data_IF_308434704700
#
_entry.id   IF_308434704700
#
_cell.length_a   1.000
_cell.length_b   1.000
_cell.length_c   1.000
_cell.angle_alpha   90.00
_cell.angle_beta   90.00
_cell.angle_gamma   90.00
#
_symmetry.space_group_name_H-M   'P 1'
#
loop_
_entity.id
_entity.type
_entity.pdbx_description
1 polymer ?
#
# COMPACT_ATOMS: atom_id res chain seq x y z
N UNK A 1 2.54 37.59 -2.69
CA UNK A 1 3.09 36.44 -2.40
C UNK A 1 1.63 35.67 -2.86
N UNK A 2 1.11 34.87 -3.79
CA UNK A 2 -0.20 34.30 -4.21
C UNK A 2 -0.07 32.99 -3.19
N UNK A 3 -1.21 33.22 -1.89
CA UNK A 3 -1.79 31.80 -1.00
C UNK A 3 -1.98 30.40 -1.60
N UNK A 4 -1.65 29.44 -1.13
CA UNK A 4 -2.04 28.12 -1.55
C UNK A 4 -3.06 27.71 -2.08
N UNK A 5 -3.79 27.69 -3.03
CA UNK A 5 -4.97 27.27 -3.45
C UNK A 5 -5.44 26.22 -2.83
N UNK A 6 -6.64 27.45 -2.57
CA UNK A 6 -7.92 26.57 -1.97
C UNK A 6 -9.34 26.28 -2.60
N UNK A 7 -9.24 26.81 -3.50
CA UNK A 7 -10.33 26.63 -4.68
C UNK A 7 -10.43 25.97 -5.42
N UNK A 8 -11.24 24.65 -5.61
CA UNK A 8 -11.10 23.31 -6.24
C UNK A 8 -11.12 24.18 -7.64
N UNK A 9 -10.29 23.03 -8.80
CA UNK A 9 -9.68 23.33 -10.02
C UNK A 9 -10.22 21.32 -10.56
N UNK A 10 -10.70 21.08 -11.75
CA UNK A 10 -10.21 19.86 -12.05
C UNK A 10 -8.79 19.30 -12.71
N UNK A 11 -8.14 20.78 -13.20
CA UNK A 11 -6.99 20.20 -13.60
C UNK A 11 -5.76 20.07 -12.50
N UNK A 12 -6.36 20.35 -10.49
CA UNK A 12 -5.70 20.45 -9.96
C UNK A 12 -5.66 18.85 -9.28
N UNK A 13 -6.89 18.35 -9.07
CA UNK A 13 -7.56 17.36 -9.03
C UNK A 13 -6.89 16.36 -9.92
N UNK A 14 -6.70 16.29 -11.11
CA UNK A 14 -5.73 15.55 -12.31
C UNK A 14 -4.99 15.60 -11.74
N UNK A 15 -4.10 16.25 -12.00
CA UNK A 15 -2.25 16.64 -11.19
C UNK A 15 -1.81 15.52 -10.14
N UNK A 16 -2.98 16.02 -8.96
CA UNK A 16 -2.99 14.93 -7.65
C UNK A 16 -2.84 13.42 -8.24
N UNK A 17 -4.11 13.08 -8.77
CA UNK A 17 -4.35 12.04 -8.91
C UNK A 17 -3.43 11.35 -10.24
N UNK A 18 -2.81 11.67 -11.37
CA UNK A 18 -1.61 11.94 -12.07
C UNK A 18 -0.12 11.51 -11.08
N UNK A 19 0.11 12.12 -10.45
CA UNK A 19 1.42 12.29 -9.74
C UNK A 19 1.44 10.95 -8.59
N UNK A 20 0.16 11.22 -7.49
CA UNK A 20 -0.55 9.79 -6.69
C UNK A 20 -0.26 8.78 -7.57
N UNK A 21 -0.71 8.09 -8.53
CA UNK A 21 -0.69 7.18 -9.30
C UNK A 21 1.02 7.05 -10.02
N UNK A 22 1.69 7.94 -10.22
CA UNK A 22 3.15 7.53 -10.24
C UNK A 22 3.92 7.50 -8.83
N UNK A 23 3.54 7.02 -7.62
CA UNK A 23 4.06 6.78 -6.66
C UNK A 23 4.41 7.64 -5.98
N UNK A 24 3.94 9.13 -6.21
CA UNK A 24 4.38 9.74 -5.19
C UNK A 24 3.31 10.29 -3.80
N UNK A 25 3.35 10.38 -2.75
CA UNK A 25 2.91 10.43 -1.67
C UNK A 25 1.91 11.88 -1.77
N UNK A 26 0.83 12.12 -1.01
CA UNK A 26 0.17 13.29 -1.26
C UNK A 26 0.89 14.13 -0.52
N UNK A 27 1.07 14.22 0.81
CA UNK A 27 2.15 14.67 1.66
C UNK A 27 3.29 15.22 1.01
N UNK A 28 4.18 14.67 -0.27
CA UNK A 28 5.42 15.06 -1.11
C UNK A 28 4.66 16.20 -1.80
N UNK A 29 3.25 15.88 -2.63
CA UNK A 29 2.72 16.48 -3.17
C UNK A 29 2.04 17.72 -2.86
N UNK A 30 1.03 18.02 -1.46
CA UNK A 30 1.07 19.08 -0.89
C UNK A 30 2.15 19.62 -0.39
N UNK A 31 3.32 19.45 -0.88
CA UNK A 31 4.68 20.26 -0.21
C UNK A 31 4.84 20.96 -1.25
N UNK A 32 4.69 21.28 -2.49
CA UNK A 32 4.78 22.60 -3.31
C UNK A 32 4.13 23.22 -3.37
N UNK A 33 4.17 24.33 -3.78
CA UNK A 33 3.96 25.76 -3.67
C UNK A 33 2.64 26.09 -4.38
N UNK A 34 2.47 25.75 -5.36
CA UNK A 34 1.41 25.87 -6.45
C UNK A 34 0.49 24.61 -6.20
N UNK A 35 0.76 23.55 -5.09
CA UNK A 35 -0.72 22.42 -4.63
C UNK A 35 -1.28 23.05 -3.43
N UNK A 36 -2.80 22.35 -3.23
CA UNK A 36 -3.23 22.50 -2.28
C UNK A 36 -2.68 22.07 -1.01
N UNK A 37 -2.51 22.64 0.33
CA UNK A 37 -3.04 21.95 1.75
C UNK A 37 -3.39 20.44 1.52
N UNK A 38 -2.67 19.45 2.28
CA UNK A 38 -3.86 18.80 2.36
C UNK A 38 -4.77 18.31 2.93
N UNK A 39 -5.35 19.39 4.22
CA UNK A 39 -6.47 19.37 4.23
C UNK A 39 -7.77 19.92 3.53
N UNK A 40 -7.32 20.75 2.86
CA UNK A 40 -8.15 21.12 1.50
C UNK A 40 -8.48 20.32 0.34
N UNK A 41 -7.45 19.31 0.34
CA UNK A 41 -7.53 17.43 -0.67
C UNK A 41 -8.78 16.82 0.04
N UNK A 42 -8.76 16.88 1.79
CA UNK A 42 -9.14 16.18 1.77
C UNK A 42 -10.84 16.40 2.02
N UNK A 43 -10.67 17.84 2.38
CA UNK A 43 -12.07 18.34 2.27
C UNK A 43 -12.86 18.18 1.02
N UNK A 44 -12.44 17.92 0.26
CA UNK A 44 -13.05 17.86 -1.64
C UNK A 44 -13.20 16.55 -1.73
N UNK A 45 -12.53 15.05 -1.11
CA UNK A 45 -12.86 14.10 -1.08
C UNK A 45 -13.81 13.66 -0.38
N UNK A 46 -14.33 14.29 1.31
CA UNK A 46 -15.30 13.98 1.69
C UNK A 46 -16.52 14.88 1.43
N UNK A 47 -16.68 16.22 0.19
CA UNK A 47 -17.75 16.37 0.49
C UNK A 47 -18.14 15.83 -0.69
N UNK A 48 -17.27 15.24 -1.88
CA UNK A 48 -17.38 14.22 -3.04
C UNK A 48 -18.65 13.02 -2.35
N UNK A 49 -17.49 12.27 -1.53
CA UNK A 49 -17.91 11.25 -0.68
C UNK A 49 -19.81 11.38 0.08
N UNK A 50 -19.67 12.64 0.24
CA UNK A 50 -20.96 13.36 0.59
C UNK A 50 -22.30 13.18 -0.31
N UNK A 51 -21.64 13.60 -1.07
CA UNK A 51 -22.83 13.22 -2.78
C UNK A 51 -22.77 14.74 -3.33
N UNK A 52 -21.70 15.75 -2.89
CA UNK A 52 -21.60 17.06 -3.77
C UNK A 52 -20.78 16.89 -5.19
N UNK A 53 -21.86 17.18 -6.08
CA UNK A 53 -21.64 16.67 -7.88
C UNK A 53 -20.41 17.14 -8.07
N UNK A 54 -20.29 18.51 -7.55
CA UNK A 54 -18.67 19.29 -8.06
C UNK A 54 -17.11 18.58 -7.69
N UNK A 55 -17.58 17.28 -6.84
CA UNK A 55 -16.27 16.65 -6.14
C UNK A 55 -15.92 15.43 -6.75
N UNK A 56 -17.68 14.46 -7.09
CA UNK A 56 -17.59 13.12 -7.70
C UNK A 56 -16.66 12.63 -8.35
N UNK A 57 -16.45 13.14 -9.68
CA UNK A 57 -15.31 13.03 -10.29
C UNK A 57 -13.94 12.55 -9.85
N UNK A 58 -13.75 13.25 -8.82
CA UNK A 58 -12.29 13.75 -8.37
C UNK A 58 -12.61 12.16 -7.26
N UNK A 59 -13.19 11.92 -6.59
CA UNK A 59 -13.44 10.82 -5.70
C UNK A 59 -12.79 9.52 -6.54
N UNK A 60 -13.53 9.40 -7.36
CA UNK A 60 -13.84 8.41 -8.34
C UNK A 60 -12.48 8.01 -9.00
N UNK A 61 -11.76 9.40 -9.40
CA UNK A 61 -9.99 9.39 -10.07
C UNK A 61 -9.13 9.27 -9.02
N UNK A 62 -9.35 9.74 -7.98
CA UNK A 62 -8.42 9.48 -6.92
C UNK A 62 -8.67 8.26 -6.58
N UNK A 63 -8.98 7.30 -6.24
CA UNK A 63 -9.58 5.77 -6.02
C UNK A 63 -9.01 4.99 -6.73
N UNK A 64 -9.15 5.37 -8.35
CA UNK A 64 -8.50 4.99 -9.46
C UNK A 64 -6.93 5.10 -9.52
N UNK A 65 -6.12 6.12 -8.85
CA UNK A 65 -4.82 6.82 -8.77
C UNK A 65 -4.29 5.82 -7.54
N UNK A 66 -5.12 5.92 -6.38
CA UNK A 66 -4.63 4.76 -5.35
C UNK A 66 -4.57 3.73 -5.65
N UNK A 67 -5.33 2.79 -6.55
CA UNK A 67 -5.10 1.82 -7.13
C UNK A 67 -4.29 1.25 -7.55
N UNK A 68 -3.20 2.21 -8.66
CA UNK A 68 -2.27 2.33 -9.59
C UNK A 68 -1.00 2.71 -8.90
N UNK A 69 -1.16 3.68 -7.89
CA UNK A 69 -0.34 3.87 -6.98
C UNK A 69 0.21 2.46 -6.02
N UNK A 70 -0.71 1.41 -5.95
CA UNK A 70 -0.11 0.47 -5.63
C UNK A 70 1.28 -0.36 -6.06
N UNK A 71 0.67 0.16 -7.53
CA UNK A 71 1.45 -0.41 -8.98
C UNK A 71 3.03 -0.30 -8.77
N UNK A 72 3.11 0.89 -8.57
CA UNK A 72 4.04 1.91 -8.56
C UNK A 72 5.13 1.47 -7.66
N UNK A 73 4.10 1.24 -6.65
CA UNK A 73 5.36 0.87 -4.98
C UNK A 73 6.11 -0.62 -5.36
N UNK A 74 5.22 -1.37 -5.98
CA UNK A 74 5.85 -2.77 -6.01
C UNK A 74 6.64 -2.53 -7.44
N UNK A 75 7.17 -1.76 -8.16
CA UNK A 75 7.77 -1.70 -9.70
C UNK A 75 9.05 -1.00 -8.60
N UNK A 76 9.07 0.38 -8.04
CA UNK A 76 10.01 1.00 -7.23
C UNK A 76 10.54 -0.43 -6.51
N UNK A 77 9.87 -0.97 -5.50
CA UNK A 77 10.49 -2.06 -4.71
C UNK A 77 11.45 -2.45 -5.16
N UNK A 78 10.99 -3.38 -6.34
CA UNK A 78 12.38 -4.29 -7.19
C UNK A 78 13.10 -3.44 -7.89
N UNK A 79 13.02 -2.01 -8.34
CA UNK A 79 13.90 -1.23 -8.39
C UNK A 79 15.15 -1.27 -7.21
N UNK A 80 14.55 -0.94 -6.00
CA UNK A 80 15.19 -0.56 -4.56
C UNK A 80 16.30 -1.83 -4.46
N UNK A 81 15.32 -2.97 -4.41
CA UNK A 81 15.90 -4.40 -4.40
C UNK A 81 16.91 -4.83 -5.06
N UNK A 82 17.31 -4.38 -6.28
CA UNK A 82 17.90 -4.96 -7.20
C UNK A 82 19.20 -4.07 -7.85
N UNK A 83 18.76 -2.46 -7.01
CA UNK A 83 19.64 -1.41 -6.50
C UNK A 83 21.05 -1.47 -6.59
N UNK A 84 22.00 -0.96 -6.66
CA UNK A 84 23.00 -1.22 -5.95
C UNK A 84 23.40 0.28 -4.72
N UNK A 85 23.52 0.13 -3.27
CA UNK A 85 24.30 1.03 -2.84
C UNK A 85 24.82 2.59 -3.11
N UNK A 86 23.96 3.16 -3.46
CA UNK A 86 24.48 4.67 -3.52
C UNK A 86 26.41 4.61 -3.47
N UNK A 87 27.10 4.87 -3.52
CA UNK A 87 28.52 5.18 -3.40
C UNK A 87 28.86 6.29 -2.81
N UNK A 88 29.46 6.15 -1.23
CA UNK A 88 29.31 7.83 -0.91
C UNK A 88 30.32 8.40 -2.11
N UNK A 89 30.40 9.80 -3.05
CA UNK A 89 31.39 10.56 -2.90
C UNK A 89 32.69 10.44 -2.85
N UNK A 90 33.93 9.31 -2.60
CA UNK A 90 34.95 9.88 -1.81
C UNK A 90 35.59 11.12 -1.68
N UNK A 91 34.87 11.85 -0.43
CA UNK A 91 36.22 12.94 -0.18
C UNK A 91 36.91 12.46 0.29
N UNK A 92 38.41 12.55 -0.69
CA UNK A 92 39.77 12.51 -0.19
C UNK A 92 40.30 10.99 -0.59
N UNK A 93 40.48 10.67 -2.01
CA UNK A 93 41.26 9.59 -2.50
C UNK A 93 42.98 10.48 -1.80
N UNK A 94 43.42 10.34 -0.68
CA UNK A 94 45.02 10.20 -0.86
C UNK A 94 45.46 8.80 -0.99
N UNK A 95 46.64 8.91 -2.19
CA UNK A 95 46.95 7.78 -2.81
C UNK A 95 48.09 6.36 -1.93
N UNK A 96 47.28 6.64 -0.41
CA UNK A 96 47.72 5.90 0.88
C UNK A 96 46.58 4.90 0.63
N UNK A 97 47.12 3.48 0.63
CA UNK A 97 45.71 2.27 -0.12
C UNK A 97 44.66 2.43 1.29
N UNK A 98 43.73 2.02 1.01
CA UNK A 98 42.09 1.71 1.84
C UNK A 98 42.74 1.61 3.15
N UNK A 99 42.53 2.53 4.34
CA UNK A 99 42.86 2.30 5.72
C UNK A 99 41.93 1.10 6.22
N UNK A 100 42.39 0.33 7.04
CA UNK A 100 41.46 -0.83 7.61
C UNK A 100 40.20 -0.21 8.87
N UNK A 101 40.12 1.37 9.15
CA UNK A 101 39.22 2.16 9.58
C UNK A 101 38.54 2.43 8.28
N UNK A 102 38.93 2.80 7.35
CA UNK A 102 37.44 3.03 5.86
C UNK A 102 37.28 1.82 5.61
N UNK A 103 38.08 0.92 5.86
CA UNK A 103 37.28 -0.05 5.05
C UNK A 103 36.19 -0.85 5.89
N UNK A 104 36.38 -0.97 7.59
CA UNK A 104 35.01 -0.66 8.54
C UNK A 104 33.91 0.27 8.18
N UNK A 105 34.66 1.79 7.85
CA UNK A 105 33.54 2.73 8.06
C UNK A 105 32.50 2.50 6.43
N UNK A 106 33.15 1.59 5.80
CA UNK A 106 32.51 1.68 3.97
C UNK A 106 31.46 0.45 4.41
N UNK A 107 32.07 -0.75 5.27
CA UNK A 107 31.23 -1.48 5.60
C UNK A 107 30.06 -1.61 6.57
N UNK A 108 30.05 -0.55 7.33
CA UNK A 108 29.06 0.21 8.16
C UNK A 108 28.23 0.92 7.31
N UNK A 109 28.92 1.75 6.21
CA UNK A 109 27.87 1.70 5.37
C UNK A 109 26.51 1.59 4.22
N UNK A 110 27.66 0.10 3.98
CA UNK A 110 26.46 -0.80 2.93
C UNK A 110 25.52 -1.34 3.77
N UNK A 111 25.92 -1.66 5.10
CA UNK A 111 24.74 -2.42 5.98
C UNK A 111 24.17 -1.69 6.36
N UNK A 112 23.84 -0.18 6.70
CA UNK A 112 23.14 0.73 6.87
C UNK A 112 22.55 0.96 5.45
N UNK A 113 22.73 0.97 4.07
CA UNK A 113 21.96 1.05 3.24
C UNK A 113 21.43 0.04 2.88
N UNK A 114 21.80 -1.26 3.37
CA UNK A 114 21.27 -2.17 2.63
C UNK A 114 19.88 -2.32 3.88
N UNK A 115 19.78 -1.92 5.24
CA UNK A 115 18.78 -2.12 5.77
C UNK A 115 18.35 -1.24 5.40
N UNK A 116 18.71 0.27 5.48
CA UNK A 116 17.15 1.26 4.75
C UNK A 116 16.13 0.78 3.71
N UNK A 117 17.23 0.25 2.88
CA UNK A 117 16.64 -0.15 0.90
C UNK A 117 15.37 -1.26 1.78
N UNK A 118 15.70 -2.25 2.75
CA UNK A 118 15.16 -3.72 2.87
C UNK A 118 13.60 -2.65 3.58
N UNK A 119 14.03 -1.84 4.35
CA UNK A 119 12.71 -0.94 5.24
C UNK A 119 11.85 -0.13 4.11
N UNK A 120 12.69 0.04 2.81
CA UNK A 120 11.76 1.35 1.84
C UNK A 120 10.76 -0.22 0.75
N UNK A 121 11.46 -1.42 0.64
CA UNK A 121 11.02 -2.45 0.28
C UNK A 121 9.58 -2.80 0.89
N UNK A 122 9.90 -3.34 2.18
CA UNK A 122 8.58 -3.86 3.09
C UNK A 122 7.62 -2.82 3.47
N UNK A 123 8.20 -1.87 3.52
CA UNK A 123 7.26 -0.42 3.51
C UNK A 123 6.46 -0.50 2.50
N UNK A 124 6.75 -0.05 1.02
CA UNK A 124 5.99 -0.39 0.00
C UNK A 124 5.20 -1.24 -0.33
N UNK A 125 5.64 -2.62 0.05
CA UNK A 125 5.06 -3.64 -0.08
C UNK A 125 3.70 -3.79 0.84
N UNK A 126 4.00 -3.29 2.19
CA UNK A 126 2.61 -3.27 3.07
C UNK A 126 1.76 -2.14 2.93
N UNK A 127 2.31 -0.90 1.78
CA UNK A 127 1.21 -0.13 1.55
C UNK A 127 0.68 -0.53 0.21
N UNK A 128 1.40 -1.30 -0.97
CA UNK A 128 0.82 -1.72 -1.58
C UNK A 128 -0.94 -3.11 -1.69
N UNK A 129 -0.34 -3.59 -0.88
CA UNK A 129 -1.48 -4.81 -0.20
C UNK A 129 -2.42 -3.76 0.35
N UNK A 130 -2.71 -2.85 1.15
CA UNK A 130 -3.47 -2.10 1.49
C UNK A 130 -4.12 -1.26 0.81
N UNK A 131 -3.91 -0.75 -0.19
CA UNK A 131 -4.60 0.24 -1.69
C UNK A 131 -5.04 -0.87 -2.31
N UNK A 132 -4.15 -1.98 -2.40
CA UNK A 132 -4.66 -3.29 -3.71
C UNK A 132 -5.12 -4.16 -3.51
N UNK A 133 -6.10 -4.74 -2.00
CA UNK A 133 -6.02 -6.44 -1.63
C UNK A 133 -6.27 -7.28 -2.40
N UNK A 134 -7.01 -6.95 -3.56
CA UNK A 134 -7.16 -7.63 -4.12
C UNK A 134 -6.14 -8.44 -5.01
N UNK A 135 -5.45 -7.77 -5.47
CA UNK A 135 -4.20 -7.58 -6.69
C UNK A 135 -2.78 -8.05 -5.71
N UNK A 136 -2.69 -7.26 -4.53
CA UNK A 136 -1.38 -8.02 -3.46
C UNK A 136 -1.26 -8.55 -2.19
N UNK A 137 -2.46 -8.64 -1.63
CA UNK A 137 -2.54 -8.79 -0.54
C UNK A 137 -2.96 -10.41 -0.35
N UNK A 138 -1.48 -10.39 0.98
CA UNK A 138 -1.18 -11.68 0.49
C UNK A 138 -2.22 -12.91 1.04
N UNK A 139 -2.47 -13.76 0.72
CA UNK A 139 -3.47 -14.82 1.07
C UNK A 139 -2.88 -15.15 2.02
N UNK A 140 -3.68 -15.21 3.68
CA UNK A 140 -2.56 -16.24 5.09
C UNK A 140 -3.66 -17.14 4.67
N UNK A 141 -2.73 -18.50 5.14
CA UNK A 141 -3.07 -19.77 5.34
C UNK A 141 -4.67 -19.71 6.13
N UNK A 142 -5.34 -19.63 5.55
CA UNK A 142 -7.09 -19.95 6.00
C UNK A 142 -7.06 -21.11 6.30
N UNK A 143 -6.48 -21.32 7.68
CA UNK A 143 -6.66 -22.89 8.35
C UNK A 143 -8.55 -22.60 8.83
N UNK A 144 -9.75 -23.43 8.22
CA UNK A 144 -10.57 -23.50 8.52
C UNK A 144 -10.84 -24.20 9.50
N UNK A 145 -11.02 -24.18 10.42
CA UNK A 145 -11.62 -25.21 11.31
C UNK A 145 -13.03 -25.21 11.20
N UNK A 146 -13.87 -26.10 10.21
CA UNK A 146 -15.25 -26.16 10.97
C UNK A 146 -15.68 -26.95 11.80
N UNK A 147 -15.53 -26.60 13.04
CA UNK A 147 -15.99 -27.51 14.09
C UNK A 147 -17.56 -27.46 13.70
N UNK A 148 -18.67 -28.53 12.98
CA UNK A 148 -19.77 -28.79 13.19
C UNK A 148 -20.58 -29.46 14.46
N UNK A 149 -20.65 -28.12 15.42
CA UNK A 149 -21.63 -28.52 16.47
C UNK A 149 -22.65 -29.01 16.21
N UNK A 150 -23.08 -29.78 16.33
CA UNK A 150 -24.79 -30.78 16.70
C UNK A 150 -25.53 -30.49 15.78
N UNK A 151 -25.97 -31.34 14.79
CA UNK A 151 -27.16 -31.83 14.35
C UNK A 151 -27.93 -32.56 15.38
N UNK A 152 -28.46 -31.86 16.02
CA UNK A 152 -29.60 -32.29 16.64
C UNK A 152 -30.69 -33.13 16.12
N UNK A 153 -30.80 -34.46 15.48
CA UNK A 153 -31.72 -34.97 15.03
C UNK A 153 -32.69 -35.03 15.91
N UNK A 154 -34.06 -34.36 15.06
CA UNK A 154 -35.09 -34.21 16.14
C UNK A 154 -35.49 -35.69 15.82
N UNK A 155 -36.48 -36.00 16.98
CA UNK A 155 -36.90 -37.16 18.02
C UNK A 155 -37.88 -38.16 16.71
N UNK A 156 -38.33 -37.10 15.67
CA UNK A 156 -39.45 -37.69 14.73
C UNK A 156 -38.44 -38.19 13.90
N UNK A 157 -37.14 -38.22 13.62
CA UNK A 157 -36.57 -38.98 12.55
C UNK A 157 -35.95 -40.33 12.95
N UNK A 158 -35.76 -40.87 14.29
CA UNK A 158 -35.80 -42.30 15.22
C UNK A 158 -36.92 -42.60 14.89
N UNK A 159 -37.58 -42.05 14.76
CA UNK A 159 -39.25 -43.38 14.86
C UNK A 159 -39.35 -43.49 13.25
N UNK A 160 -39.38 -42.85 12.24
CA UNK A 160 -39.20 -42.57 10.62
C UNK A 160 -37.75 -44.62 10.67
N UNK A 161 -36.83 -44.02 10.84
CA UNK A 161 -35.86 -44.79 11.02
C UNK A 161 -36.17 -46.23 11.63
N UNK A 162 -37.15 -46.73 12.97
CA UNK A 162 -37.07 -47.94 12.97
C UNK A 162 -38.45 -48.40 12.62
N UNK A 163 -39.50 -47.71 11.86
CA UNK A 163 -40.58 -48.21 11.38
C UNK A 163 -39.64 -48.57 9.84
N UNK A 164 -38.58 -48.31 9.36
CA UNK A 164 -38.52 -48.31 7.94
C UNK A 164 -37.31 -49.92 8.61
N UNK A 165 -36.75 -49.86 9.63
CA UNK A 165 -36.17 -51.37 9.94
C UNK A 165 -37.35 -52.76 10.12
N UNK A 166 -38.49 -52.34 10.06
CA UNK A 166 -39.54 -53.45 10.11
C UNK A 166 -40.12 -53.67 9.27
N UNK A 167 -40.18 -53.10 8.29
CA UNK A 167 -40.24 -53.39 6.70
C UNK A 167 -39.29 -54.13 5.60
N UNK A 168 -38.06 -54.07 6.13
CA UNK A 168 -37.36 -54.82 5.31
C UNK A 168 -36.87 -56.47 5.61
N UNK A 169 -37.87 -57.30 5.90
CA UNK A 169 -37.94 -58.66 6.07
C UNK A 169 -38.46 -59.60 4.50
#
# INVERSE_FOLDING_TARGET
>A
MTGRPTRYSAKLATDICERLANGESLRRICSDEHMPDKATVIRWLTRGAAGEETYKAFCDQYACARDWQAESYMDEAVDIADGEPAEREHIGSNDDGVSPQDSQARQEFLAATAQRDKLRVDTRIKVAEKLAPKRFGSKGDTNVNVSVNGVQLAEQDKALLDEYAKQGK
#
